data_IF_966854200703
#
_entry.id   IF_966854200703
#
_cell.length_a   1.000
_cell.length_b   1.000
_cell.length_c   1.000
_cell.angle_alpha   90.00
_cell.angle_beta   90.00
_cell.angle_gamma   90.00
#
_symmetry.space_group_name_H-M   'P 1'
#
loop_
_entity.id
_entity.type
_entity.pdbx_description
1 polymer ?
#
# COMPACT_ATOMS: atom_id res chain seq x y z
N UNK A 1 -29.68 -7.98 0.04
CA UNK A 1 -28.56 -8.93 0.27
C UNK A 1 -28.24 -8.10 1.58
N UNK A 2 -28.48 -8.24 2.77
CA UNK A 2 -27.73 -7.92 4.10
C UNK A 2 -26.18 -8.24 4.52
N UNK A 3 -25.43 -7.87 4.18
CA UNK A 3 -23.76 -7.77 4.62
C UNK A 3 -23.21 -7.98 5.97
N UNK A 4 -22.90 -8.51 6.92
CA UNK A 4 -23.04 -8.79 8.28
C UNK A 4 -21.37 -9.19 8.62
N UNK A 5 -20.51 -9.08 7.50
CA UNK A 5 -19.03 -10.15 7.72
C UNK A 5 -17.99 -8.73 6.99
N UNK A 6 -17.98 -7.97 7.55
CA UNK A 6 -17.22 -6.55 7.47
C UNK A 6 -15.54 -7.02 7.98
N UNK A 7 -15.53 -7.62 9.20
CA UNK A 7 -14.42 -7.68 10.01
C UNK A 7 -13.48 -8.90 9.45
N UNK A 8 -14.23 -10.14 8.47
CA UNK A 8 -13.74 -10.85 7.55
C UNK A 8 -12.53 -10.13 6.38
N UNK A 9 -13.32 -9.30 5.58
CA UNK A 9 -12.95 -8.37 4.58
C UNK A 9 -14.39 -7.39 4.47
N UNK A 10 -13.82 -6.16 4.49
CA UNK A 10 -14.87 -4.80 3.83
C UNK A 10 -15.64 -5.11 2.06
N UNK A 11 -16.91 -5.39 2.39
CA UNK A 11 -17.41 -5.52 1.40
C UNK A 11 -18.80 -4.53 1.54
N UNK A 12 -19.50 -3.80 0.19
CA UNK A 12 -18.52 -3.75 -1.03
C UNK A 12 -17.62 -2.83 -0.88
N UNK A 13 -16.28 -2.59 -1.95
CA UNK A 13 -15.51 -1.59 -1.75
C UNK A 13 -16.48 -0.26 -2.41
N UNK A 14 -16.04 1.05 -2.25
CA UNK A 14 -16.12 2.31 -2.45
C UNK A 14 -16.00 1.80 -3.74
N UNK A 15 -16.62 2.75 -4.31
CA UNK A 15 -16.21 2.85 -6.31
C UNK A 15 -14.67 3.63 -6.75
N UNK A 16 -14.71 4.51 -5.78
CA UNK A 16 -13.36 5.47 -6.15
C UNK A 16 -12.07 4.32 -5.46
N UNK A 17 -12.40 3.22 -4.89
CA UNK A 17 -10.80 2.45 -4.86
C UNK A 17 -10.84 1.44 -6.25
N UNK A 18 -12.12 1.49 -6.45
CA UNK A 18 -12.24 0.47 -8.19
C UNK A 18 -11.65 1.25 -9.18
N UNK A 19 -11.69 2.44 -9.25
CA UNK A 19 -11.34 3.61 -10.24
C UNK A 19 -10.20 3.59 -9.98
N UNK A 20 -9.59 3.73 -8.76
CA UNK A 20 -8.15 4.13 -8.51
C UNK A 20 -7.21 3.08 -8.74
N UNK A 21 -7.76 1.68 -8.33
CA UNK A 21 -7.19 0.25 -9.15
C UNK A 21 -7.08 0.26 -10.95
N UNK A 22 -7.95 1.00 -11.33
CA UNK A 22 -8.16 0.59 -12.90
C UNK A 22 -7.64 1.84 -13.47
N UNK A 23 -7.18 3.15 -13.19
CA UNK A 23 -6.58 4.06 -13.24
C UNK A 23 -4.98 3.41 -13.27
N UNK A 24 -4.35 2.92 -12.18
CA UNK A 24 -3.07 2.54 -11.81
C UNK A 24 -2.90 1.44 -12.96
N UNK A 25 -3.38 0.16 -13.19
CA UNK A 25 -3.57 -0.64 -13.90
C UNK A 25 -3.53 -0.44 -15.54
N UNK A 26 -4.26 0.68 -16.12
CA UNK A 26 -4.78 1.40 -17.24
C UNK A 26 -3.35 2.46 -17.64
N UNK A 27 -2.79 2.58 -16.56
CA UNK A 27 -1.78 4.28 -17.28
C UNK A 27 -0.60 4.40 -16.40
N UNK A 28 -0.49 3.38 -14.99
CA UNK A 28 1.24 3.73 -14.42
C UNK A 28 1.66 2.28 -14.28
N UNK A 29 1.14 1.69 -14.98
CA UNK A 29 2.32 0.12 -15.34
C UNK A 29 3.51 -0.18 -15.39
N UNK A 30 4.23 1.30 -15.24
CA UNK A 30 5.79 0.81 -15.18
C UNK A 30 6.57 0.34 -13.78
N UNK A 31 7.57 -0.08 -13.77
CA UNK A 31 8.26 -0.38 -12.38
C UNK A 31 9.01 0.63 -11.62
N UNK A 32 7.95 1.26 -10.05
CA UNK A 32 8.82 1.98 -9.69
C UNK A 32 10.24 1.65 -9.26
N UNK A 33 11.19 3.15 -9.70
CA UNK A 33 12.49 3.31 -9.30
C UNK A 33 12.94 2.29 -9.84
N UNK A 34 13.21 1.39 -10.92
CA UNK A 34 13.85 0.79 -12.17
C UNK A 34 14.80 1.40 -13.52
N UNK A 35 13.79 2.51 -13.51
CA UNK A 35 14.33 3.58 -14.44
C UNK A 35 13.82 5.00 -14.59
N UNK A 36 14.68 5.57 -15.53
CA UNK A 36 14.06 7.29 -15.50
C UNK A 36 12.70 7.27 -16.61
N UNK A 37 12.76 6.45 -17.22
CA UNK A 37 11.30 6.40 -17.81
C UNK A 37 10.00 7.28 -17.71
N UNK A 38 9.33 7.78 -18.14
CA UNK A 38 7.96 8.37 -17.42
C UNK A 38 7.25 7.28 -16.96
N UNK A 39 6.43 6.21 -17.44
CA UNK A 39 6.17 5.18 -16.69
C UNK A 39 6.62 4.69 -14.90
N UNK A 40 8.14 4.63 -15.34
CA UNK A 40 8.68 4.06 -13.93
C UNK A 40 8.46 5.29 -13.22
N UNK A 41 8.91 6.46 -13.43
CA UNK A 41 8.20 7.74 -12.29
C UNK A 41 7.05 8.12 -12.06
N UNK A 42 6.19 7.82 -13.14
CA UNK A 42 4.98 7.63 -12.71
C UNK A 42 4.30 6.73 -11.27
N UNK A 43 4.56 5.66 -11.73
CA UNK A 43 4.13 4.27 -10.60
C UNK A 43 5.43 4.56 -9.56
N UNK A 44 6.14 5.42 -9.45
CA UNK A 44 6.99 5.85 -8.29
C UNK A 44 6.23 6.77 -7.21
N UNK A 45 5.70 7.67 -8.16
CA UNK A 45 4.66 9.20 -7.74
C UNK A 45 3.61 8.34 -6.42
N UNK A 46 3.15 7.34 -7.60
CA UNK A 46 1.51 7.06 -7.24
C UNK A 46 1.85 6.38 -5.19
N UNK A 47 2.58 5.62 -5.70
CA UNK A 47 4.08 4.74 -4.34
C UNK A 47 4.29 5.61 -3.35
N UNK A 48 4.49 7.00 -4.37
CA UNK A 48 5.20 8.06 -2.49
C UNK A 48 3.79 8.53 -2.22
N UNK A 49 2.87 8.62 -3.18
CA UNK A 49 1.82 9.87 -2.58
C UNK A 49 0.91 9.08 -1.45
N UNK A 50 0.83 7.68 -1.95
CA UNK A 50 0.20 6.60 -0.81
C UNK A 50 0.84 6.78 0.41
N UNK A 51 2.37 6.40 0.36
CA UNK A 51 3.11 6.66 1.72
C UNK A 51 2.82 7.75 2.69
N UNK A 52 3.09 8.65 1.71
CA UNK A 52 2.09 10.81 2.20
C UNK A 52 0.96 10.28 2.77
N UNK A 53 -0.52 9.77 2.34
CA UNK A 53 -1.55 9.50 3.10
C UNK A 53 -1.67 9.30 4.27
N UNK A 54 -0.87 7.90 3.96
CA UNK A 54 -0.89 6.75 5.44
C UNK A 54 0.08 7.24 6.51
N UNK A 55 0.85 8.05 6.24
CA UNK A 55 1.85 8.62 7.06
C UNK A 55 1.38 9.56 8.00
N UNK A 56 0.47 10.62 7.09
CA UNK A 56 -0.78 11.89 7.34
C UNK A 56 -2.12 10.97 8.26
N UNK A 57 -2.27 9.94 7.89
CA UNK A 57 -3.55 8.68 8.65
C UNK A 57 -3.31 8.44 9.99
N UNK A 58 -1.66 7.77 10.03
CA UNK A 58 -1.35 7.94 11.15
C UNK A 58 -0.40 8.76 12.45
N UNK A 59 -0.65 9.90 12.05
CA UNK A 59 -0.07 10.76 12.35
C UNK A 59 1.43 11.12 12.57
N UNK A 60 2.04 10.37 11.57
CA UNK A 60 3.42 9.87 11.66
C UNK A 60 4.94 10.89 10.88
N UNK A 61 4.01 11.87 10.27
CA UNK A 61 5.09 12.53 9.55
C UNK A 61 6.13 12.47 8.02
N UNK A 62 6.42 11.03 8.81
CA UNK A 62 7.53 10.22 7.96
C UNK A 62 7.21 9.41 7.02
N UNK A 63 7.03 9.69 5.65
CA UNK A 63 6.53 8.75 4.28
C UNK A 63 7.29 7.34 4.30
N UNK A 64 8.74 7.93 4.88
CA UNK A 64 9.50 6.43 4.65
C UNK A 64 9.38 5.83 5.94
N UNK A 65 8.82 6.09 6.61
CA UNK A 65 8.46 4.69 7.45
C UNK A 65 7.37 4.03 7.47
N UNK A 66 6.51 4.08 6.26
CA UNK A 66 5.80 3.29 5.77
C UNK A 66 6.07 1.98 5.05
N UNK A 67 6.17 1.37 5.46
CA UNK A 67 6.44 0.05 4.64
C UNK A 67 5.19 -1.24 3.95
N UNK A 68 4.97 -1.41 3.05
CA UNK A 68 4.18 -2.07 2.13
C UNK A 68 3.92 -3.33 2.65
N UNK A 69 3.21 -4.33 2.86
CA UNK A 69 3.03 -5.14 2.91
C UNK A 69 1.96 -6.40 2.56
N UNK A 70 2.10 -7.39 2.35
CA UNK A 70 0.87 -8.06 1.80
C UNK A 70 -0.42 -8.60 2.46
N UNK A 71 -0.25 -7.97 3.86
CA UNK A 71 -1.21 -8.13 5.14
C UNK A 71 -0.32 -8.22 6.75
N UNK A 72 -1.37 -8.24 7.74
CA UNK A 72 -1.01 -7.45 9.10
C UNK A 72 0.19 -9.02 9.30
N UNK A 73 -0.34 -10.05 9.30
CA UNK A 73 0.54 -11.37 9.31
C UNK A 73 1.76 -11.24 8.67
N UNK A 74 1.75 -10.51 7.39
CA UNK A 74 3.27 -10.37 7.15
C UNK A 74 4.08 -9.83 7.83
N UNK A 75 3.50 -8.41 7.85
CA UNK A 75 4.05 -7.40 8.44
C UNK A 75 4.85 -7.86 9.69
N UNK A 76 3.72 -8.83 10.69
CA UNK A 76 4.09 -9.02 11.95
C UNK A 76 5.24 -9.88 11.51
N UNK A 77 5.64 -10.63 10.89
CA UNK A 77 6.43 -12.01 10.45
C UNK A 77 7.88 -10.85 10.48
N UNK A 78 8.19 -9.91 9.62
CA UNK A 78 9.00 -9.04 9.36
C UNK A 78 9.75 -8.43 10.26
N UNK A 79 8.84 -8.14 11.55
CA UNK A 79 9.50 -7.48 12.59
C UNK A 79 9.68 -8.17 13.54
N UNK A 80 9.33 -9.89 13.62
CA UNK A 80 9.77 -10.48 14.61
C UNK A 80 10.85 -12.02 13.85
N UNK A 81 11.22 -11.64 12.72
CA UNK A 81 12.13 -12.17 12.19
C UNK A 81 13.44 -11.67 11.71
N UNK A 82 13.10 -9.92 11.51
CA UNK A 82 14.09 -9.29 11.41
C UNK A 82 14.46 -8.64 12.86
N UNK A 83 14.05 -8.37 13.79
CA UNK A 83 14.49 -8.00 15.00
C UNK A 83 15.00 -8.77 16.25
N UNK A 84 14.22 -10.31 16.24
CA UNK A 84 14.61 -11.02 17.59
C UNK A 84 15.81 -11.45 16.53
N UNK A 85 16.43 -11.36 18.87
CA UNK A 85 17.86 -12.61 18.82
C UNK A 85 17.45 -13.40 19.44
N UNK A 86 18.41 -14.40 19.62
CA UNK A 86 18.71 -15.39 20.17
C UNK A 86 18.53 -15.29 21.83
N UNK A 87 17.89 -15.65 23.01
CA UNK A 87 18.25 -15.49 24.53
C UNK A 87 19.15 -15.89 25.09
#
# INVERSE_FOLDING_TARGET
>A
MIYLDNAATSWPKPPEVLKAMADVLGHAGGNPGRSGHRLSIEAAGVMYDAREDIASFFNNGDPLRVIFTHNATHAINIVLKGLLKPG
#
